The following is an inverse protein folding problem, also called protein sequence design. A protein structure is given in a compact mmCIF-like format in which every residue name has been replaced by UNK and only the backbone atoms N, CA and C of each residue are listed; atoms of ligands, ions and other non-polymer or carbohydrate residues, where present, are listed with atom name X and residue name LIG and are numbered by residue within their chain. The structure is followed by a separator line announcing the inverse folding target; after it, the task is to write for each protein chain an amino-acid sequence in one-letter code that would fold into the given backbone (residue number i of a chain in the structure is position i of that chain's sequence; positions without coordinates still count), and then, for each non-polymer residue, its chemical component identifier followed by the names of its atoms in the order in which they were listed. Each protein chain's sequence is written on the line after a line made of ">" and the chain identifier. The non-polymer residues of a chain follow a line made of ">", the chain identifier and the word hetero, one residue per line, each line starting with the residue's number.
data_IF_515272375692
#
_entry.id   IF_515272375692
#
_cell.length_a   1.000
_cell.length_b   1.000
_cell.length_c   1.000
_cell.angle_alpha   90.00
_cell.angle_beta   90.00
_cell.angle_gamma   90.00
#
_symmetry.space_group_name_H-M   'P 1'
#
loop_
_entity.id
_entity.type
_entity.pdbx_description
1 polymer ?
#
# COMPACT_ATOMS: atom_id res chain seq x y z
N UNK A 1 -11.77 27.23 -7.64
CA UNK A 1 -12.59 26.99 -6.23
C UNK A 1 -11.83 26.81 -4.79
N UNK A 2 -11.80 27.96 -4.14
CA UNK A 2 -11.01 27.80 -2.87
C UNK A 2 -11.18 26.59 -2.49
N UNK A 3 -9.76 25.78 -2.12
CA UNK A 3 -10.03 24.34 -1.11
C UNK A 3 -10.05 24.41 0.00
N UNK A 4 -10.70 24.74 0.80
CA UNK A 4 -10.73 24.75 2.93
C UNK A 4 -9.76 23.92 3.27
N UNK A 5 -9.35 23.93 4.50
CA UNK A 5 -8.18 22.94 5.21
C UNK A 5 -8.74 21.97 5.21
N UNK A 6 -10.49 21.58 5.49
CA UNK A 6 -10.71 20.58 5.28
C UNK A 6 -11.17 19.40 3.86
N UNK A 7 -10.76 20.26 3.23
CA UNK A 7 -11.09 19.30 2.06
C UNK A 7 -9.55 18.97 1.37
N UNK A 8 -8.32 19.06 1.73
CA UNK A 8 -7.08 18.51 1.50
C UNK A 8 -6.91 16.76 2.12
N UNK A 9 -7.52 16.19 0.67
CA UNK A 9 -7.21 14.74 1.42
C UNK A 9 -6.41 14.13 0.77
N UNK A 10 -5.15 14.18 0.81
CA UNK A 10 -3.74 13.27 -0.14
C UNK A 10 -4.18 11.76 -0.47
N UNK A 11 -3.86 11.21 0.42
CA UNK A 11 -4.34 9.61 0.73
C UNK A 11 -5.86 9.63 0.93
N UNK A 12 -6.58 8.90 -0.05
CA UNK A 12 -7.86 8.25 -0.36
C UNK A 12 -7.88 7.14 -0.11
N UNK A 13 -8.33 6.00 0.92
CA UNK A 13 -8.23 4.41 0.84
C UNK A 13 -6.85 4.37 1.39
N UNK A 14 -7.00 3.33 2.07
CA UNK A 14 -5.47 2.14 2.43
C UNK A 14 -6.38 0.84 2.85
N UNK A 15 -5.64 0.01 1.55
CA UNK A 15 -6.38 -1.25 1.87
C UNK A 15 -5.08 -2.39 1.94
N UNK A 16 -4.94 -3.23 3.35
CA UNK A 16 -3.52 -3.69 3.65
C UNK A 16 -3.92 -5.49 3.60
N UNK A 17 -3.70 -5.69 3.30
CA UNK A 17 -3.70 -7.53 2.72
C UNK A 17 -2.66 -8.58 3.60
N UNK A 18 -2.67 -9.26 4.54
CA UNK A 18 -1.71 -10.03 4.61
C UNK A 18 -0.20 -9.10 5.53
N UNK A 19 -0.63 -7.92 5.65
CA UNK A 19 0.35 -7.41 6.03
C UNK A 19 0.39 -7.07 7.72
N UNK A 20 1.33 -6.92 8.24
CA UNK A 20 1.33 -7.04 9.80
C UNK A 20 0.12 -7.82 10.26
N UNK A 21 -0.64 -6.69 11.21
CA UNK A 21 -1.86 -7.06 11.74
C UNK A 21 -3.08 -7.31 11.11
N UNK A 22 -3.15 -6.91 9.35
CA UNK A 22 -3.96 -6.97 8.47
C UNK A 22 -4.14 -8.40 7.91
N UNK A 23 -4.82 -9.16 8.15
CA UNK A 23 -5.54 -10.19 7.60
C UNK A 23 -6.06 -9.97 5.81
N UNK A 24 -6.28 -11.18 5.28
CA UNK A 24 -6.77 -11.44 3.72
C UNK A 24 -8.01 -10.53 3.85
N UNK A 25 -8.96 -10.44 4.73
CA UNK A 25 -10.57 -10.18 4.42
C UNK A 25 -10.37 -9.10 5.26
N UNK A 26 -9.15 -8.20 4.92
CA UNK A 26 -9.34 -6.82 5.73
C UNK A 26 -10.00 -5.65 4.42
N UNK A 27 -10.60 -4.61 4.84
CA UNK A 27 -11.49 -3.94 3.78
C UNK A 27 -10.22 -2.51 3.96
N UNK A 28 -11.07 -1.90 2.81
CA UNK A 28 -10.35 -0.62 2.59
C UNK A 28 -10.77 0.88 3.55
N UNK A 29 -9.75 1.06 4.50
CA UNK A 29 -10.05 2.20 5.25
C UNK A 29 -10.43 3.70 4.27
N UNK A 30 -11.56 4.56 4.20
CA UNK A 30 -11.55 5.59 3.97
C UNK A 30 -10.87 6.65 4.70
N UNK A 31 -9.79 7.29 4.42
CA UNK A 31 -9.23 8.08 5.48
C UNK A 31 -10.19 9.56 5.13
N UNK A 32 -9.67 10.68 6.16
CA UNK A 32 -10.18 12.21 6.01
C UNK A 32 -9.34 12.94 6.24
N UNK A 33 -9.25 14.57 6.12
CA UNK A 33 -8.21 15.35 6.27
C UNK A 33 -7.97 14.96 7.52
N UNK A 34 -8.72 15.21 8.09
CA UNK A 34 -8.37 14.30 10.01
C UNK A 34 -9.26 12.75 10.22
N UNK A 35 -8.31 11.78 10.95
CA UNK A 35 -8.13 10.51 11.02
C UNK A 35 -7.90 10.75 12.63
N UNK A 36 -8.83 9.90 13.18
CA UNK A 36 -8.36 9.15 14.59
C UNK A 36 -8.80 7.78 14.54
N UNK A 37 -7.57 7.72 15.30
CA UNK A 37 -7.51 6.12 15.46
C UNK A 37 -7.48 5.55 16.65
N UNK A 38 -8.72 4.41 17.34
CA UNK A 38 -9.35 4.66 18.61
C UNK A 38 -9.67 2.91 18.49
N UNK A 39 -8.88 2.44 19.80
CA UNK A 39 -8.86 0.66 19.74
C UNK A 39 -7.49 0.27 21.35
N UNK A 40 -8.31 -0.74 21.34
CA UNK A 40 -7.24 -1.86 22.62
C UNK A 40 -5.85 -1.74 22.18
N UNK A 41 -4.98 -1.94 22.78
CA UNK A 41 -3.28 -2.62 22.42
C UNK A 41 -3.75 -3.62 21.85
N UNK A 42 -2.68 -3.44 20.56
CA UNK A 42 -2.54 -4.65 19.20
C UNK A 42 -3.39 -4.65 18.33
N UNK A 43 -4.71 -3.45 18.31
CA UNK A 43 -5.35 -3.32 17.26
C UNK A 43 -4.97 -3.18 16.34
N UNK A 44 -3.75 -2.96 15.87
CA UNK A 44 -3.50 -2.48 14.65
C UNK A 44 -3.16 -0.95 14.11
N UNK A 45 -3.11 -0.30 14.87
CA UNK A 45 -3.12 1.17 14.91
C UNK A 45 -1.56 1.59 14.35
N UNK A 46 -0.60 1.21 15.45
CA UNK A 46 0.66 1.43 14.65
C UNK A 46 1.06 1.07 13.36
N UNK A 47 0.10 -0.10 13.31
CA UNK A 47 1.11 -1.50 12.08
C UNK A 47 0.03 -0.22 10.74
N UNK A 48 -0.83 0.50 11.39
CA UNK A 48 -1.85 1.29 10.15
C UNK A 48 -0.58 2.30 9.26
N UNK A 49 -0.43 2.97 10.78
CA UNK A 49 1.03 3.89 10.59
C UNK A 49 2.20 3.49 9.75
N UNK A 50 2.35 2.30 9.93
CA UNK A 50 3.64 1.58 9.80
C UNK A 50 3.69 1.63 8.43
N UNK A 51 2.05 0.93 7.42
CA UNK A 51 2.15 1.03 6.21
C UNK A 51 2.10 2.48 5.58
N UNK A 52 1.65 3.74 5.73
CA UNK A 52 2.32 4.63 5.30
C UNK A 52 3.95 5.11 5.11
N UNK A 53 4.08 4.17 6.24
CA UNK A 53 6.23 4.55 6.00
C UNK A 53 6.57 3.78 5.64
N UNK A 54 5.98 2.58 5.24
CA UNK A 54 6.30 1.80 4.02
C UNK A 54 5.88 2.01 2.77
N UNK A 55 5.26 2.62 2.12
CA UNK A 55 4.76 3.63 1.26
C UNK A 55 5.65 4.89 1.29
N UNK A 56 6.41 5.36 2.14
CA UNK A 56 7.11 6.82 2.02
C UNK A 56 8.64 5.48 1.65
N UNK A 57 8.88 4.74 2.30
CA UNK A 57 10.07 3.85 1.88
C UNK A 57 9.93 3.21 0.44
N UNK A 58 9.25 3.45 -0.21
CA UNK A 58 9.05 2.62 -1.78
C UNK A 58 9.94 3.78 -2.62
N UNK A 59 9.68 4.61 -2.36
CA UNK A 59 10.16 5.82 -3.21
C UNK A 59 11.80 6.31 -2.97
N UNK A 60 12.67 5.06 -1.96
CA UNK A 60 13.69 5.24 -1.23
C UNK A 60 14.49 3.80 -1.02
N UNK A 61 14.00 3.07 -0.17
CA UNK A 61 14.70 2.26 0.18
C UNK A 61 13.79 0.91 0.94
N UNK A 62 12.92 -0.02 0.50
CA UNK A 62 11.89 -0.64 0.84
C UNK A 62 12.80 -1.89 2.20
N UNK A 63 14.44 -1.71 1.70
CA UNK A 63 14.54 -2.80 2.23
C UNK A 63 15.18 -2.26 3.76
N UNK A 64 15.16 -1.02 4.20
CA UNK A 64 15.22 -0.15 5.45
C UNK A 64 14.15 -0.62 6.48
N UNK A 65 13.09 -0.35 6.10
CA UNK A 65 11.76 -0.37 7.32
C UNK A 65 11.83 -2.16 7.39
N UNK A 66 11.68 -2.84 6.43
CA UNK A 66 11.95 -4.71 7.00
C UNK A 66 13.28 -4.76 7.52
N UNK A 67 14.45 -4.30 7.74
CA UNK A 67 15.65 -4.81 8.39
C UNK A 67 15.39 -4.05 9.93
N UNK A 68 14.70 -2.85 9.29
CA UNK A 68 14.62 -1.60 11.08
C UNK A 68 13.69 -3.33 11.85
N UNK A 69 12.02 -3.33 11.43
CA UNK A 69 11.28 -4.32 11.59
C UNK A 69 11.63 -6.09 12.55
N UNK A 70 12.66 -6.53 12.03
CA UNK A 70 13.33 -7.35 12.33
C UNK A 70 13.17 -8.68 10.82
N UNK A 71 12.97 -8.21 9.83
CA UNK A 71 12.80 -9.01 8.86
C UNK A 71 11.25 -9.00 8.23
N UNK A 72 11.52 -9.31 6.70
CA UNK A 72 10.11 -9.45 6.42
C UNK A 72 9.12 -10.33 6.86
N UNK A 73 9.22 -11.31 7.75
CA UNK A 73 8.42 -12.25 8.53
C UNK A 73 7.70 -11.50 9.07
N UNK A 74 8.54 -10.24 9.86
CA UNK A 74 7.64 -9.48 10.76
C UNK A 74 6.24 -8.71 10.21
N UNK A 75 6.43 -8.09 8.76
CA UNK A 75 5.56 -7.48 8.57
C UNK A 75 4.55 -8.14 7.30
N UNK A 76 5.07 -9.58 7.43
CA UNK A 76 3.79 -10.70 6.63
C UNK A 76 2.40 -10.88 8.11
N UNK A 77 1.52 -10.82 7.79
CA UNK A 77 0.61 -11.19 8.50
C UNK A 77 0.57 -12.59 9.02
N UNK A 78 0.78 -12.94 10.94
CA UNK A 78 0.42 -13.78 11.27
C UNK A 78 0.00 -15.45 11.03
N UNK A 79 -1.57 -14.96 10.55
CA UNK A 79 -2.14 -15.86 10.62
C UNK A 79 -2.22 -16.42 9.11
N UNK A 80 -1.08 -16.09 8.28
CA UNK A 80 -1.15 -16.22 6.82
C UNK A 80 0.10 -17.17 6.35
N UNK A 81 0.15 -18.05 5.72
CA UNK A 81 1.10 -18.80 5.49
C UNK A 81 2.62 -18.43 4.88
N UNK A 82 3.52 -18.73 5.43
CA UNK A 82 5.04 -18.58 5.05
C UNK A 82 5.53 -17.71 4.00
N UNK A 83 4.67 -18.48 2.66
CA UNK A 83 4.43 -17.88 1.16
C UNK A 83 3.80 -16.54 0.86
N UNK A 84 2.71 -16.08 1.82
CA UNK A 84 1.61 -15.43 1.65
C UNK A 84 2.05 -13.72 0.75
N UNK A 85 1.86 -13.03 0.18
CA UNK A 85 1.99 -12.33 -0.47
C UNK A 85 1.08 -11.47 0.30
N UNK A 86 1.97 -10.24 0.85
CA UNK A 86 1.33 -8.97 1.98
C UNK A 86 0.93 -8.02 0.52
N UNK A 87 0.04 -7.22 0.49
CA UNK A 87 -0.37 -5.99 -0.18
C UNK A 87 -0.58 -5.17 0.42
N UNK A 88 -0.20 -3.76 -0.38
CA UNK A 88 -0.54 -1.97 0.13
C UNK A 88 -1.29 -1.82 -0.97
N UNK A 89 -2.52 -1.17 -0.79
CA UNK A 89 -3.05 -0.32 -1.62
C UNK A 89 -3.56 0.85 -1.29
N UNK A 90 -3.12 1.69 -2.21
CA UNK A 90 -3.49 3.11 -1.52
C UNK A 90 -4.91 3.91 -3.25
N UNK A 91 -5.05 4.99 -2.82
CA UNK A 91 -5.95 5.60 -3.77
C UNK A 91 -5.15 6.86 -3.33
N UNK A 92 -4.67 7.70 -4.35
CA UNK A 92 -4.06 8.92 -4.16
C UNK A 92 -4.82 10.49 -4.93
N UNK A 93 -5.10 11.64 -3.99
CA UNK A 93 -5.33 12.52 -4.73
C UNK A 93 -4.38 13.10 -5.67
N UNK A 94 -4.62 13.19 -6.96
CA UNK A 94 -3.53 13.73 -7.87
C UNK A 94 -3.97 14.97 -8.68
N UNK A 95 -3.05 16.08 -8.33
CA UNK A 95 -3.77 17.63 -8.90
C UNK A 95 -3.69 17.81 -10.43
N UNK A 96 -3.00 17.10 -11.27
CA UNK A 96 -2.38 17.04 -12.28
C UNK A 96 -3.73 17.07 -13.71
N UNK A 97 -4.37 15.59 -13.18
CA UNK A 97 -5.53 14.89 -13.98
C UNK A 97 -6.85 15.15 -13.23
N UNK A 98 -7.26 15.36 -12.45
CA UNK A 98 -8.28 15.12 -11.50
C UNK A 98 -8.89 13.61 -11.47
N UNK A 99 -8.17 12.91 -12.27
CA UNK A 99 -7.99 11.13 -11.56
C UNK A 99 -7.47 10.58 -10.63
N UNK A 100 -7.73 10.28 -10.08
CA UNK A 100 -6.82 9.51 -8.26
C UNK A 100 -6.23 8.69 -8.68
N UNK A 101 -4.24 8.56 -8.56
CA UNK A 101 -3.52 7.46 -8.76
C UNK A 101 -3.75 6.57 -7.88
N UNK A 102 -3.35 5.26 -8.32
CA UNK A 102 -3.45 4.21 -7.22
C UNK A 102 -2.21 3.51 -7.20
N UNK A 103 -1.57 3.15 -5.84
CA UNK A 103 -0.43 2.45 -5.88
C UNK A 103 -0.81 1.43 -5.06
N UNK A 104 0.02 0.10 -5.68
CA UNK A 104 0.07 -1.06 -5.27
C UNK A 104 1.10 -1.62 -5.25
N UNK A 105 1.52 -1.94 -3.81
CA UNK A 105 2.79 -2.74 -3.46
C UNK A 105 2.45 -3.93 -3.22
N UNK A 106 3.12 -4.88 -3.44
CA UNK A 106 2.99 -6.66 -3.60
C UNK A 106 4.44 -6.85 -2.98
N UNK A 107 4.56 -7.70 -2.05
CA UNK A 107 5.82 -7.99 -1.48
C UNK A 107 5.56 -9.69 -0.70
N UNK A 108 6.59 -10.42 -0.92
CA UNK A 108 6.51 -11.67 -0.35
C UNK A 108 7.97 -11.77 0.66
N UNK A 109 8.28 -13.17 1.04
CA UNK A 109 9.35 -13.98 1.90
C UNK A 109 9.66 -15.09 0.91
N UNK A 110 10.90 -14.85 0.54
CA UNK A 110 11.35 -16.20 -0.19
C UNK A 110 12.93 -16.80 0.56
N UNK A 111 12.89 -17.72 0.83
CA UNK A 111 13.92 -18.47 2.35
C UNK A 111 14.54 -17.14 3.15
N UNK A 112 13.24 -16.50 3.80
CA UNK A 112 13.51 -15.60 4.70
C UNK A 112 13.78 -14.32 4.34
N UNK A 113 14.13 -13.75 2.84
CA UNK A 113 14.26 -12.78 2.44
C UNK A 113 13.55 -11.98 1.89
N UNK A 114 13.18 -10.64 2.15
CA UNK A 114 12.94 -9.46 1.11
C UNK A 114 12.41 -9.44 0.11
N UNK A 115 10.77 -9.61 -0.59
CA UNK A 115 11.34 -10.23 -2.12
C UNK A 115 9.62 -8.85 -2.97
N UNK A 116 10.08 -7.98 -3.57
CA UNK A 116 9.14 -7.48 -4.17
C UNK A 116 8.49 -7.58 -5.57
N UNK A 117 7.31 -8.34 -5.32
CA UNK A 117 6.47 -8.84 -6.13
C UNK A 117 6.14 -8.41 -7.45
N UNK A 118 5.43 -7.04 -7.04
CA UNK A 118 4.73 -6.13 -8.28
C UNK A 118 4.27 -4.76 -7.50
N UNK A 119 4.86 -3.43 -7.75
CA UNK A 119 4.78 -2.52 -7.71
C UNK A 119 4.12 -1.66 -8.59
N UNK A 120 3.01 -1.05 -8.33
CA UNK A 120 2.41 -0.21 -9.82
C UNK A 120 1.89 1.13 -9.51
N UNK A 121 2.10 1.69 -10.35
CA UNK A 121 1.45 3.53 -10.05
C UNK A 121 0.67 3.65 -11.25
N UNK A 122 -0.72 3.91 -11.06
CA UNK A 122 -1.86 4.20 -12.52
C UNK A 122 -2.85 5.02 -11.98
N UNK A 123 -3.70 5.00 -12.97
CA UNK A 123 -4.82 5.93 -12.42
C UNK A 123 -5.93 4.93 -12.07
N UNK A 124 -6.62 5.35 -11.27
CA UNK A 124 -7.35 4.52 -10.15
C UNK A 124 -8.57 4.20 -11.56
N UNK A 125 -8.97 4.89 -12.31
CA UNK A 125 -9.98 4.45 -13.36
C UNK A 125 -9.51 5.13 -15.00
N UNK A 126 -9.58 3.63 -15.65
CA UNK A 126 -9.18 4.30 -17.32
C UNK A 126 -10.23 4.89 -18.00
N UNK A 127 -9.73 6.24 -19.00
CA UNK A 127 -10.54 6.24 -19.80
C UNK A 127 -10.68 5.88 -21.11
N UNK A 128 -11.54 5.29 -21.81
CA UNK A 128 -11.97 5.11 -23.17
C UNK A 128 -11.07 3.96 -23.85
N UNK A 129 -11.82 3.36 -24.83
CA UNK A 129 -11.59 2.06 -25.48
C UNK A 129 -10.01 2.08 -26.50
N UNK A 130 -9.31 2.50 -25.84
CA UNK A 130 -7.82 2.62 -25.95
C UNK A 130 -7.00 1.83 -24.72
N UNK A 131 -6.72 1.04 -25.00
CA UNK A 131 -6.49 -0.42 -24.08
C UNK A 131 -4.61 -0.25 -23.53
N UNK A 132 -4.39 1.25 -23.51
CA UNK A 132 -3.27 1.77 -22.93
C UNK A 132 -2.89 3.22 -22.04
N UNK A 133 -4.33 2.50 -21.44
CA UNK A 133 -4.40 3.94 -20.32
C UNK A 133 -3.61 3.75 -19.27
N UNK A 134 -2.34 4.23 -19.50
CA UNK A 134 -1.76 4.81 -18.31
C UNK A 134 -0.86 4.48 -16.99
N UNK A 135 0.00 3.15 -17.86
CA UNK A 135 0.77 2.58 -16.38
C UNK A 135 2.00 3.93 -16.22
N UNK A 136 1.72 4.89 -15.16
CA UNK A 136 3.13 5.94 -15.14
C UNK A 136 4.18 5.12 -14.71
N UNK A 137 4.14 4.16 -13.80
CA UNK A 137 5.22 3.01 -13.70
C UNK A 137 4.72 1.97 -13.22
N UNK A 138 5.36 0.82 -13.07
CA UNK A 138 5.43 -0.18 -13.13
C UNK A 138 6.85 -1.14 -13.02
N UNK A 139 7.12 -1.94 -11.21
CA UNK A 139 8.10 -2.67 -10.97
C UNK A 139 7.46 -4.18 -11.00
N UNK A 140 7.86 -5.01 -11.61
CA UNK A 140 7.52 -6.53 -11.42
C UNK A 140 8.17 -7.52 -11.88
N UNK A 141 8.64 -8.43 -10.35
CA UNK A 141 9.24 -9.28 -10.88
C UNK A 141 8.52 -10.53 -11.59
N UNK A 142 8.87 -10.70 -13.24
CA UNK A 142 8.10 -11.85 -14.11
C UNK A 142 8.33 -12.72 -13.45
N UNK A 143 8.00 -14.05 -12.76
CA UNK A 143 8.51 -14.97 -12.76
C UNK A 143 8.82 -15.88 -14.08
N UNK A 144 9.83 -16.29 -14.72
CA UNK A 144 10.06 -17.69 -15.70
C UNK A 144 8.72 -19.09 -14.89
N UNK A 145 7.94 -18.45 -16.55
CA UNK A 145 6.95 -19.79 -16.08
C UNK A 145 7.48 -22.01 -15.14
#
# INVERSE_FOLDING_TARGET
>A
METTLGDKRFIRTLRLENFLSFGPDSTALELNSLNVFIGPNGSGKSNFIEAIDFLTASATDLTQPIRAGGGVQEWLWKGAAETAIAEIDATLYYPANNTPLRHRLAFTSVNGRFELIDEAIENEYSFGENTDVGVAFRNSLRRPD
#
